data_IF_854519209428
#
_entry.id   IF_854519209428
#
_cell.length_a   1.000
_cell.length_b   1.000
_cell.length_c   1.000
_cell.angle_alpha   90.00
_cell.angle_beta   90.00
_cell.angle_gamma   90.00
#
_symmetry.space_group_name_H-M   'P 1'
#
loop_
_entity.id
_entity.type
_entity.pdbx_description
1 polymer ?
#
# COMPACT_ATOMS: atom_id res chain seq x y z
N UNK A 1 26.40 3.42 4.40
CA UNK A 1 25.21 3.61 4.85
C UNK A 1 24.26 3.50 3.44
N UNK A 2 23.93 1.93 2.70
CA UNK A 2 23.11 1.56 1.84
C UNK A 2 21.81 2.02 2.03
N UNK A 3 20.98 2.94 1.67
CA UNK A 3 19.43 3.47 1.79
C UNK A 3 18.79 2.21 2.05
N UNK A 4 17.31 1.64 2.49
CA UNK A 4 16.54 0.88 2.04
C UNK A 4 15.89 1.55 1.45
N UNK A 5 15.95 1.31 0.29
CA UNK A 5 14.71 1.78 -1.24
C UNK A 5 13.63 0.90 -0.94
N UNK A 6 12.84 1.84 -1.64
CA UNK A 6 11.06 1.30 -1.72
C UNK A 6 10.25 1.99 -2.79
N UNK A 7 9.64 1.44 -3.28
CA UNK A 7 8.81 1.34 -4.26
C UNK A 7 7.15 2.17 -4.42
N UNK A 8 6.44 2.33 -5.24
CA UNK A 8 5.56 3.59 -5.38
C UNK A 8 4.68 1.97 -6.02
N UNK A 9 3.47 1.26 -5.13
CA UNK A 9 2.80 0.39 -6.08
C UNK A 9 1.56 0.89 -6.60
N UNK A 10 1.67 1.31 -7.31
CA UNK A 10 0.46 2.39 -8.13
C UNK A 10 -0.52 1.14 -8.88
N UNK A 11 -1.97 1.12 -8.78
CA UNK A 11 -2.76 -0.11 -8.87
C UNK A 11 -4.05 0.63 -10.69
N UNK A 12 -3.19 1.92 -11.06
CA UNK A 12 -3.96 2.33 -12.08
C UNK A 12 -3.42 1.85 -13.06
N UNK A 13 -4.15 0.56 -13.75
CA UNK A 13 -3.68 -0.07 -15.15
C UNK A 13 -4.62 -0.94 -15.62
N UNK A 14 -4.73 -1.25 -16.34
CA UNK A 14 -5.31 -2.45 -17.19
C UNK A 14 -4.95 -3.75 -17.27
N UNK A 15 -3.54 -3.90 -17.42
CA UNK A 15 -2.64 -5.44 -17.84
C UNK A 15 -1.49 -5.51 -16.39
N UNK A 16 -1.79 -4.44 -15.17
CA UNK A 16 -0.88 -5.14 -13.79
C UNK A 16 -1.13 -6.62 -14.35
N UNK A 17 -0.06 -7.23 -13.36
CA UNK A 17 0.28 -8.58 -12.67
C UNK A 17 -0.91 -8.13 -11.16
N UNK A 18 -1.32 -9.32 -10.64
CA UNK A 18 -1.71 -9.80 -10.14
C UNK A 18 -1.32 -9.51 -8.07
N UNK A 19 -1.90 -9.27 -7.22
CA UNK A 19 -0.91 -8.25 -5.97
C UNK A 19 0.12 -9.35 -5.30
N UNK A 20 -0.64 -10.74 -5.68
CA UNK A 20 0.71 -11.72 -5.32
C UNK A 20 1.84 -11.83 -5.91
N UNK A 21 1.54 -11.80 -7.61
CA UNK A 21 2.61 -11.78 -8.24
C UNK A 21 3.26 -10.61 -8.39
N UNK A 22 3.20 -9.62 -7.82
CA UNK A 22 3.83 -8.05 -7.81
C UNK A 22 4.71 -8.08 -6.55
N UNK A 23 3.74 -8.51 -5.44
CA UNK A 23 4.79 -8.78 -4.13
C UNK A 23 5.93 -9.73 -3.61
N UNK A 24 5.61 -11.19 -4.63
CA UNK A 24 6.54 -11.93 -5.00
C UNK A 24 7.87 -10.95 -6.02
N UNK A 25 7.40 -10.58 -6.63
CA UNK A 25 8.23 -9.61 -7.77
C UNK A 25 9.13 -8.94 -6.58
N UNK A 26 8.25 -7.84 -5.72
CA UNK A 26 9.27 -6.87 -4.68
C UNK A 26 10.18 -7.47 -3.87
N UNK A 27 9.92 -8.94 -3.38
CA UNK A 27 10.63 -9.59 -2.89
C UNK A 27 11.66 -10.18 -3.38
N UNK A 28 11.69 -10.63 -4.31
CA UNK A 28 12.71 -11.25 -5.15
C UNK A 28 13.53 -10.07 -5.67
N UNK A 29 13.52 -9.01 -5.83
CA UNK A 29 14.44 -7.65 -6.16
C UNK A 29 14.96 -6.98 -4.56
N UNK A 30 15.38 -7.80 -3.36
CA UNK A 30 15.54 -7.23 -2.07
C UNK A 30 14.72 -5.83 -1.69
N UNK A 31 13.53 -5.74 -2.18
CA UNK A 31 12.66 -4.33 -1.78
C UNK A 31 11.82 -4.65 -0.69
N UNK A 32 12.11 -4.21 0.05
CA UNK A 32 11.45 -4.28 1.53
C UNK A 32 10.93 -3.28 2.63
N UNK A 33 10.22 -2.28 1.48
CA UNK A 33 9.04 -0.94 1.50
C UNK A 33 8.32 -0.90 0.66
N UNK A 34 6.94 -0.52 0.40
CA UNK A 34 6.01 -0.32 -0.44
C UNK A 34 5.31 1.36 -0.32
N UNK A 35 4.83 1.83 -1.13
CA UNK A 35 3.62 2.83 -0.83
C UNK A 35 2.35 2.30 -1.84
N UNK A 36 0.97 2.54 -0.90
CA UNK A 36 -0.23 2.17 -1.31
C UNK A 36 -0.67 3.69 -1.44
N UNK A 37 -1.80 4.04 -2.23
CA UNK A 37 -1.90 5.48 -2.95
C UNK A 37 -3.21 5.31 -1.92
N UNK A 38 -4.29 4.02 -1.68
CA UNK A 38 -5.18 3.58 -1.43
C UNK A 38 -5.30 2.81 -0.69
N UNK A 39 -6.61 2.12 0.33
CA UNK A 39 -6.86 0.42 0.58
C UNK A 39 -7.32 0.03 -0.25
N UNK A 40 -6.43 -0.89 -0.35
CA UNK A 40 -6.23 -2.06 -1.41
C UNK A 40 -6.20 -3.64 -0.42
N UNK A 41 -7.55 -4.08 -0.14
CA UNK A 41 -7.57 -5.47 0.34
C UNK A 41 -6.93 -6.47 -0.46
N UNK A 42 -6.85 -6.67 -1.34
CA UNK A 42 -6.22 -7.69 -2.06
C UNK A 42 -4.73 -7.73 -2.05
N UNK A 43 -4.24 -6.67 -2.26
CA UNK A 43 -2.92 -6.31 -1.76
C UNK A 43 -2.36 -6.44 -0.88
N UNK A 44 -3.20 -5.92 0.80
CA UNK A 44 -2.90 -6.06 2.36
C UNK A 44 -2.96 -7.45 1.99
N UNK A 45 -3.83 -7.97 1.93
CA UNK A 45 -4.18 -9.65 1.92
C UNK A 45 -2.82 -10.26 1.42
N UNK A 46 -2.20 -9.77 0.13
CA UNK A 46 -0.74 -10.43 -0.26
C UNK A 46 0.42 -10.17 0.19
N UNK A 47 0.24 -8.98 1.22
CA UNK A 47 1.19 -8.95 2.06
C UNK A 47 1.00 -9.41 3.66
N UNK A 48 0.36 -9.92 3.80
CA UNK A 48 0.83 -10.77 5.16
C UNK A 48 1.26 -11.62 5.22
N UNK A 49 2.24 -11.07 6.45
CA UNK A 49 3.32 -12.38 6.43
C UNK A 49 4.37 -12.37 5.86
N UNK A 50 4.63 -11.31 5.46
CA UNK A 50 6.00 -11.05 4.39
C UNK A 50 7.21 -10.15 4.56
N UNK A 51 6.78 -9.64 5.77
CA UNK A 51 7.83 -8.71 6.27
C UNK A 51 8.20 -7.22 5.44
N UNK A 52 7.48 -6.91 4.41
CA UNK A 52 7.39 -5.70 3.78
C UNK A 52 7.03 -4.81 3.97
N UNK A 53 7.31 -3.78 4.67
CA UNK A 53 6.83 -2.28 5.30
C UNK A 53 6.24 -1.54 4.43
N UNK A 54 4.90 -1.19 4.71
CA UNK A 54 3.61 -0.71 4.14
C UNK A 54 3.49 0.94 4.83
N UNK A 55 3.52 2.11 3.75
CA UNK A 55 3.21 3.00 3.65
C UNK A 55 1.63 3.32 2.87
N UNK A 56 0.60 3.38 3.35
CA UNK A 56 -0.87 3.13 3.11
C UNK A 56 -1.24 4.78 3.22
N UNK A 57 -1.48 5.52 2.07
CA UNK A 57 -1.83 6.79 1.76
C UNK A 57 -3.47 7.09 2.31
N UNK A 58 -3.92 7.91 2.54
CA UNK A 58 -5.50 8.28 3.13
C UNK A 58 -5.75 8.75 1.13
N UNK A 59 -6.84 8.65 0.50
CA UNK A 59 -7.24 9.26 -0.43
C UNK A 59 -7.58 10.64 -0.75
N UNK A 60 -7.07 11.13 -1.66
CA UNK A 60 -7.44 12.17 -1.25
C UNK A 60 -8.99 13.06 -1.03
N UNK A 61 -9.86 12.27 -1.80
CA UNK A 61 -11.11 12.71 -1.56
C UNK A 61 -11.85 12.78 -0.09
N UNK A 62 -10.96 11.55 0.75
CA UNK A 62 -11.16 11.15 2.28
C UNK A 62 -10.37 12.31 2.81
N UNK A 63 -9.51 13.10 2.88
CA UNK A 63 -8.75 13.84 3.47
C UNK A 63 -9.78 15.19 4.14
N UNK A 64 -10.21 15.68 3.87
CA UNK A 64 -10.48 16.52 4.51
C UNK A 64 -11.82 16.42 5.70
N UNK A 65 -12.86 14.89 5.31
CA UNK A 65 -13.38 13.82 6.37
C UNK A 65 -12.70 13.67 7.19
N UNK A 66 -11.61 12.89 7.42
CA UNK A 66 -11.37 12.45 8.25
C UNK A 66 -10.34 13.71 9.43
N UNK A 67 -10.20 14.78 8.53
CA UNK A 67 -9.84 15.76 9.48
C UNK A 67 -10.90 16.48 10.03
N UNK A 68 -12.06 16.49 9.80
CA UNK A 68 -13.11 16.67 10.68
C UNK A 68 -13.85 15.72 11.45
N UNK A 69 -14.20 14.59 10.95
CA UNK A 69 -14.96 13.92 11.68
C UNK A 69 -14.38 12.73 12.08
N UNK A 70 -14.74 12.45 13.59
CA UNK A 70 -13.30 11.33 14.27
C UNK A 70 -13.91 9.84 14.20
N UNK A 71 -15.00 9.86 13.99
CA UNK A 71 -16.21 8.58 13.74
C UNK A 71 -15.71 8.28 12.29
N UNK A 72 -15.78 8.93 11.23
CA UNK A 72 -15.16 8.38 10.10
C UNK A 72 -13.56 8.09 9.88
N UNK A 73 -12.96 9.04 10.73
CA UNK A 73 -11.38 8.40 11.07
C UNK A 73 -10.94 7.06 11.53
N UNK A 74 -12.38 7.13 12.80
CA UNK A 74 -12.35 5.79 13.30
C UNK A 74 -12.94 4.44 12.66
N UNK A 75 -13.36 4.64 11.57
CA UNK A 75 -13.76 3.60 10.53
C UNK A 75 -12.99 3.97 9.37
N UNK A 76 -11.67 4.40 9.12
CA UNK A 76 -11.31 4.19 8.22
C UNK A 76 -9.85 3.46 8.93
N UNK A 77 -9.61 3.24 10.12
CA UNK A 77 -8.63 2.10 10.78
C UNK A 77 -8.66 1.18 10.97
#
# INVERSE_FOLDING_TARGET
MSGNVGVNYGRQGNNLPSPAAVINLIRSRNISRIRLFSPDSDVLNALRGTGIGVVLNVPNPDIQRIGTDPDFAGDWI
#
